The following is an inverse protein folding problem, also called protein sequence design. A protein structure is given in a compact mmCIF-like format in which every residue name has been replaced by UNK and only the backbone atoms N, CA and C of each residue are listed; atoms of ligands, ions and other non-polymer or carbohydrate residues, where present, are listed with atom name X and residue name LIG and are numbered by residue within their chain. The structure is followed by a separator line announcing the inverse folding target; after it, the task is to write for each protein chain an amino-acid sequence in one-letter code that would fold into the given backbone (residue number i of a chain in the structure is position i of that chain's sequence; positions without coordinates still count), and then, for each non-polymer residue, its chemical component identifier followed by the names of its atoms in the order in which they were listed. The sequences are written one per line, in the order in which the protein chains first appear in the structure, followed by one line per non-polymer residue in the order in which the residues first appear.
data_IF_510242782469
#
_entry.id   IF_510242782469
#
_cell.length_a   1.000
_cell.length_b   1.000
_cell.length_c   1.000
_cell.angle_alpha   90.00
_cell.angle_beta   90.00
_cell.angle_gamma   90.00
#
_symmetry.space_group_name_H-M   'P 1'
#
loop_
_entity.id
_entity.type
_entity.pdbx_description
1 polymer ?
#
# COMPACT_ATOMS: atom_id res chain seq x y z
N UNK A 1 -25.76 9.02 -42.72
CA UNK A 1 -24.99 9.86 -42.88
C UNK A 1 -25.13 11.01 -42.46
N UNK A 2 -25.32 12.06 -41.90
CA UNK A 2 -25.07 13.32 -41.40
C UNK A 2 -24.73 13.12 -40.22
N UNK A 3 -24.43 12.67 -39.43
CA UNK A 3 -23.80 12.71 -38.24
C UNK A 3 -22.87 12.22 -38.42
N UNK A 4 -22.61 11.05 -38.95
CA UNK A 4 -20.99 10.83 -39.58
C UNK A 4 -20.02 11.99 -40.09
N UNK A 5 -20.55 13.04 -40.93
CA UNK A 5 -20.12 13.61 -42.06
C UNK A 5 -20.47 14.77 -40.85
N UNK A 6 -21.08 15.07 -40.21
CA UNK A 6 -20.33 16.19 -39.20
C UNK A 6 -18.98 16.16 -37.72
N UNK A 7 -19.59 14.63 -37.60
CA UNK A 7 -17.97 13.88 -36.95
C UNK A 7 -16.68 14.34 -37.68
N UNK A 8 -17.11 13.47 -39.16
CA UNK A 8 -15.51 13.68 -39.69
C UNK A 8 -15.28 15.46 -39.88
N UNK A 9 -16.07 16.05 -40.04
CA UNK A 9 -16.08 17.53 -40.40
C UNK A 9 -15.05 18.15 -38.97
N UNK A 10 -15.90 18.14 -37.89
CA UNK A 10 -15.73 18.32 -36.66
C UNK A 10 -14.52 18.15 -35.62
N UNK A 11 -14.34 16.36 -35.69
CA UNK A 11 -13.82 16.10 -34.74
C UNK A 11 -12.76 14.82 -35.45
N UNK A 12 -12.80 14.47 -36.36
CA UNK A 12 -11.79 13.58 -37.74
C UNK A 12 -12.52 12.48 -37.03
N UNK A 13 -12.22 11.44 -38.05
CA UNK A 13 -12.75 9.59 -37.60
C UNK A 13 -11.58 9.10 -37.45
N UNK A 14 -11.69 8.33 -36.26
CA UNK A 14 -10.45 7.37 -36.23
C UNK A 14 -10.51 6.10 -37.41
N UNK A 15 -9.73 5.84 -38.19
CA UNK A 15 -10.01 5.03 -39.12
C UNK A 15 -9.44 3.40 -39.08
N UNK A 16 -8.09 3.18 -38.84
CA UNK A 16 -7.36 1.93 -38.61
C UNK A 16 -6.16 2.66 -37.79
N UNK A 17 -5.33 1.48 -37.45
CA UNK A 17 -4.19 1.03 -36.93
C UNK A 17 -3.05 0.77 -37.63
N UNK A 18 -1.97 1.49 -37.66
CA UNK A 18 -1.03 1.01 -38.59
C UNK A 18 0.16 0.91 -36.96
N UNK A 19 0.91 -0.60 -37.44
CA UNK A 19 2.06 -1.06 -36.47
C UNK A 19 3.61 -0.27 -37.55
N UNK A 20 4.17 0.32 -36.69
CA UNK A 20 5.73 0.75 -37.28
C UNK A 20 6.62 -0.42 -36.87
N UNK A 21 7.66 -0.46 -37.50
CA UNK A 21 8.99 -1.30 -37.31
C UNK A 21 8.91 -2.05 -35.76
N UNK A 22 8.83 -1.32 -35.22
CA UNK A 22 9.40 -1.32 -33.76
C UNK A 22 8.09 -2.33 -33.05
N UNK A 23 6.89 -2.03 -33.71
CA UNK A 23 5.55 -3.24 -33.18
C UNK A 23 4.51 -2.19 -32.83
N UNK A 24 4.99 -0.52 -32.32
CA UNK A 24 4.26 0.29 -31.90
C UNK A 24 2.98 0.69 -32.64
N UNK A 25 1.50 0.87 -31.78
CA UNK A 25 0.80 1.13 -32.69
C UNK A 25 0.33 2.57 -33.08
N UNK A 26 0.10 2.92 -34.17
CA UNK A 26 -0.20 4.31 -34.10
C UNK A 26 -2.42 4.58 -35.17
N UNK A 27 -2.86 5.43 -34.53
CA UNK A 27 -3.86 5.71 -35.07
C UNK A 27 -3.65 6.87 -36.33
N UNK A 28 -4.69 6.24 -37.11
CA UNK A 28 -4.69 7.06 -38.21
C UNK A 28 -6.04 7.64 -38.20
N UNK A 29 -5.70 8.82 -38.22
CA UNK A 29 -7.22 9.81 -38.23
C UNK A 29 -7.27 10.67 -39.26
N UNK A 30 -8.57 10.62 -39.92
CA UNK A 30 -8.98 11.73 -41.07
C UNK A 30 -9.41 12.93 -40.61
N UNK A 31 -8.96 13.42 -41.26
CA UNK A 31 -9.59 15.14 -40.74
C UNK A 31 -10.09 16.12 -41.79
N UNK A 32 -10.14 17.07 -41.67
CA UNK A 32 -10.34 18.31 -42.83
C UNK A 32 -9.16 18.83 -43.19
N UNK A 33 -8.91 19.21 -44.05
CA UNK A 33 -7.54 19.98 -44.52
C UNK A 33 -7.64 21.29 -43.79
N UNK A 34 -8.48 22.26 -43.98
CA UNK A 34 -8.35 23.45 -42.87
C UNK A 34 -9.52 23.12 -41.78
N UNK A 35 -9.22 22.72 -41.04
CA UNK A 35 -9.98 22.29 -39.70
C UNK A 35 -9.63 23.99 -38.75
N UNK A 36 -10.08 24.92 -38.33
CA UNK A 36 -9.36 25.57 -37.33
C UNK A 36 -10.78 25.13 -35.91
N UNK A 37 -10.33 24.87 -34.97
CA UNK A 37 -11.49 24.71 -33.85
C UNK A 37 -12.01 26.14 -33.49
N UNK A 38 -11.50 27.10 -33.52
CA UNK A 38 -12.21 28.63 -33.04
C UNK A 38 -12.66 28.81 -33.64
N UNK A 39 -13.15 28.03 -35.34
CA UNK A 39 -13.95 28.55 -36.18
C UNK A 39 -14.63 27.26 -36.57
N UNK A 40 -14.95 26.38 -35.83
CA UNK A 40 -15.54 25.06 -36.17
C UNK A 40 -17.09 25.24 -36.52
N UNK A 41 -17.93 26.37 -36.19
CA UNK A 41 -19.53 26.81 -36.23
C UNK A 41 -19.16 26.75 -38.12
N UNK A 42 -18.67 27.71 -38.38
CA UNK A 42 -18.30 28.20 -40.11
C UNK A 42 -18.20 26.49 -41.05
N UNK A 43 -17.87 25.69 -40.38
CA UNK A 43 -17.80 24.40 -41.18
C UNK A 43 -19.10 24.31 -42.10
N UNK A 44 -20.05 24.70 -41.22
CA UNK A 44 -21.30 23.84 -41.47
C UNK A 44 -21.59 24.29 -42.27
N UNK A 45 -21.96 25.64 -42.64
CA UNK A 45 -21.94 26.27 -43.83
C UNK A 45 -21.40 25.43 -45.72
N UNK A 46 -20.20 25.10 -45.45
CA UNK A 46 -19.32 24.27 -46.19
C UNK A 46 -19.69 22.76 -46.17
N UNK A 47 -19.95 22.38 -45.60
CA UNK A 47 -20.60 20.49 -45.68
C UNK A 47 -21.54 20.54 -46.36
N UNK A 48 -21.83 19.23 -47.06
CA UNK A 48 -21.83 18.40 -48.52
C UNK A 48 -22.79 16.71 -47.73
N UNK A 49 -23.90 16.70 -47.51
CA UNK A 49 -24.29 15.35 -47.47
C UNK A 49 -25.15 14.87 -48.64
N UNK A 50 -24.57 13.38 -49.17
CA UNK A 50 -24.92 13.20 -50.44
C UNK A 50 -25.90 12.35 -50.40
N UNK A 51 -27.08 13.03 -51.11
CA UNK A 51 -28.37 12.22 -51.00
C UNK A 51 -29.08 10.86 -51.62
N UNK A 52 -29.36 10.38 -51.32
CA UNK A 52 -29.66 9.05 -52.43
C UNK A 52 -29.57 8.51 -53.51
N UNK A 53 -30.24 10.41 -54.20
CA UNK A 53 -29.70 9.85 -56.15
C UNK A 53 -28.64 10.67 -56.09
N UNK A 54 -27.69 10.79 -55.08
CA UNK A 54 -26.34 10.72 -55.91
C UNK A 54 -26.21 12.89 -55.60
N UNK A 55 -27.24 13.32 -55.44
CA UNK A 55 -26.95 15.02 -55.74
C UNK A 55 -26.12 15.30 -54.00
N UNK A 56 -25.59 16.32 -53.74
CA UNK A 56 -24.78 16.73 -52.90
C UNK A 56 -26.03 18.34 -52.30
N UNK A 57 -26.01 17.93 -51.16
CA UNK A 57 -26.81 18.73 -50.44
C UNK A 57 -26.40 19.65 -49.64
N UNK A 58 -26.11 21.00 -49.54
CA UNK A 58 -25.90 21.46 -47.95
C UNK A 58 -26.42 21.13 -46.57
N UNK A 59 -25.67 20.92 -45.55
CA UNK A 59 -26.02 20.69 -43.94
C UNK A 59 -26.80 21.57 -43.87
N UNK A 60 -26.74 23.23 -44.47
CA UNK A 60 -27.70 24.52 -43.49
C UNK A 60 -29.51 24.07 -44.53
N UNK A 61 -29.52 23.22 -45.75
CA UNK A 61 -30.70 23.33 -45.88
C UNK A 61 -31.12 21.70 -44.94
N UNK A 62 -31.00 21.21 -44.57
CA UNK A 62 -31.32 20.02 -44.08
C UNK A 62 -31.66 20.01 -42.25
N UNK A 63 -30.40 20.94 -41.66
CA UNK A 63 -30.43 20.86 -40.69
C UNK A 63 -30.31 22.27 -39.94
N UNK A 64 -30.31 22.46 -38.49
CA UNK A 64 -30.41 23.99 -37.75
C UNK A 64 -29.77 23.51 -37.25
N UNK A 65 -28.61 24.58 -36.25
CA UNK A 65 -27.42 24.10 -35.62
C UNK A 65 -28.04 24.29 -34.25
N UNK A 66 -28.18 24.11 -33.10
CA UNK A 66 -28.76 24.13 -32.02
C UNK A 66 -27.35 23.78 -31.19
N UNK A 67 -26.75 24.77 -30.63
CA UNK A 67 -25.93 24.90 -29.71
C UNK A 67 -26.43 24.27 -27.94
N UNK A 68 -26.00 23.08 -27.27
CA UNK A 68 -26.03 22.86 -26.28
C UNK A 68 -25.05 21.90 -26.15
N UNK A 69 -24.92 22.19 -24.16
CA UNK A 69 -24.05 21.32 -23.53
C UNK A 69 -24.56 20.19 -23.14
N UNK A 70 -23.34 19.20 -23.69
CA UNK A 70 -23.59 17.64 -23.49
C UNK A 70 -22.57 17.19 -22.79
N UNK A 71 -22.88 15.95 -21.97
CA UNK A 71 -21.39 15.85 -21.09
C UNK A 71 -20.81 14.48 -22.05
N UNK A 72 -19.56 14.67 -22.08
CA UNK A 72 -18.72 14.03 -22.82
C UNK A 72 -18.90 12.24 -22.82
N UNK A 73 -18.69 12.33 -21.25
CA UNK A 73 -18.54 10.54 -21.17
C UNK A 73 -19.84 10.75 -19.39
N UNK A 74 -20.77 9.79 -19.85
CA UNK A 74 -21.32 9.97 -18.81
C UNK A 74 -21.13 8.36 -18.03
N UNK A 75 -20.27 8.59 -16.70
CA UNK A 75 -19.66 7.87 -15.85
C UNK A 75 -21.03 6.65 -15.14
N UNK A 76 -20.92 5.34 -14.57
CA UNK A 76 -21.75 4.82 -13.40
C UNK A 76 -20.91 4.43 -12.42
N UNK A 77 -20.79 4.07 -11.26
CA UNK A 77 -20.73 3.39 -10.63
C UNK A 77 -21.48 2.81 -9.68
N UNK A 78 -21.54 1.60 -9.39
CA UNK A 78 -22.45 0.61 -8.56
C UNK A 78 -23.38 0.85 -9.39
N UNK A 79 -23.90 0.87 -10.61
CA UNK A 79 -25.01 1.35 -11.67
C UNK A 79 -25.95 2.54 -11.05
N UNK A 80 -25.07 3.35 -10.50
CA UNK A 80 -25.56 4.92 -10.08
C UNK A 80 -24.52 6.25 -10.99
N UNK A 81 -25.31 6.77 -11.86
CA UNK A 81 -24.51 7.94 -12.37
C UNK A 81 -23.76 8.80 -11.52
N UNK A 82 -22.53 8.98 -11.58
CA UNK A 82 -21.76 9.64 -10.91
C UNK A 82 -20.89 10.88 -11.37
N UNK A 83 -20.39 11.93 -10.59
CA UNK A 83 -19.88 13.00 -11.12
C UNK A 83 -18.24 12.86 -10.22
N UNK A 84 -17.42 12.74 -10.83
CA UNK A 84 -15.86 13.15 -10.09
C UNK A 84 -15.77 14.85 -9.47
N UNK A 85 -15.57 15.23 -8.25
CA UNK A 85 -15.11 16.40 -7.67
C UNK A 85 -13.66 15.87 -7.54
N UNK A 86 -12.57 16.32 -8.29
CA UNK A 86 -10.89 15.94 -7.70
C UNK A 86 -10.48 17.84 -7.62
N UNK A 87 -9.38 17.01 -6.23
CA UNK A 87 -8.73 18.54 -6.25
C UNK A 87 -7.18 17.53 -5.37
N UNK A 88 -6.18 18.56 -5.77
CA UNK A 88 -5.00 17.90 -5.05
C UNK A 88 -4.35 18.97 -4.27
N UNK A 89 -3.96 18.22 -2.81
CA UNK A 89 -3.17 18.92 -1.75
C UNK A 89 -1.90 19.50 -1.87
N UNK A 90 -1.52 20.39 -1.61
CA UNK A 90 -0.31 21.17 -1.72
C UNK A 90 0.62 20.24 -0.78
N UNK A 91 2.05 19.95 -1.58
CA UNK A 91 2.95 19.40 -0.88
C UNK A 91 3.22 19.74 0.35
N UNK A 92 3.12 19.21 1.52
CA UNK A 92 3.63 20.00 3.14
C UNK A 92 2.63 19.94 3.83
N UNK A 93 0.93 19.56 3.78
CA UNK A 93 -0.46 19.14 3.93
C UNK A 93 -0.54 17.62 4.63
N UNK A 94 -1.03 16.99 5.33
CA UNK A 94 -1.45 16.46 5.63
C UNK A 94 -3.17 15.98 4.57
N UNK A 95 -2.83 15.00 3.67
CA UNK A 95 -4.16 14.74 2.95
C UNK A 95 -5.26 14.36 3.51
N UNK A 96 -5.37 13.57 4.69
CA UNK A 96 -6.27 13.34 5.48
C UNK A 96 -6.76 14.18 6.14
N UNK A 97 -6.18 14.86 6.83
CA UNK A 97 -6.87 15.89 7.53
C UNK A 97 -7.13 16.94 7.04
N UNK A 98 -6.92 17.13 5.77
CA UNK A 98 -7.75 18.20 5.00
C UNK A 98 -9.32 17.56 4.32
N UNK A 99 -9.17 16.28 3.74
CA UNK A 99 -10.13 15.44 3.52
C UNK A 99 -11.36 16.01 4.46
N UNK A 100 -10.71 15.46 5.58
CA UNK A 100 -11.76 15.25 7.00
C UNK A 100 -12.57 16.95 7.28
N UNK A 101 -11.56 17.79 6.92
CA UNK A 101 -12.23 19.54 6.93
C UNK A 101 -13.10 19.70 5.97
N UNK A 102 -12.81 18.98 4.66
CA UNK A 102 -13.58 19.65 3.35
C UNK A 102 -15.40 18.26 3.51
N UNK A 103 -14.78 17.29 4.11
CA UNK A 103 -16.25 16.88 4.34
C UNK A 103 -16.98 17.40 5.44
N UNK A 104 -16.79 17.71 6.42
CA UNK A 104 -17.13 18.38 7.58
C UNK A 104 -17.97 19.67 6.87
N UNK A 105 -17.20 20.22 5.88
CA UNK A 105 -17.81 21.26 4.71
C UNK A 105 -18.78 20.95 4.08
N UNK A 106 -19.12 20.07 3.40
CA UNK A 106 -20.20 19.08 2.68
C UNK A 106 -20.92 18.61 3.61
N UNK A 107 -21.05 18.51 4.50
CA UNK A 107 -22.58 18.11 5.04
C UNK A 107 -23.26 19.21 5.40
N UNK A 108 -22.55 20.67 5.05
CA UNK A 108 -23.51 21.53 5.38
C UNK A 108 -24.23 21.76 3.75
N UNK A 109 -24.00 21.38 2.44
CA UNK A 109 -24.24 21.84 1.47
C UNK A 109 -25.88 20.59 1.27
N UNK A 110 -26.67 21.52 0.97
CA UNK A 110 -28.13 20.68 0.20
C UNK A 110 -28.15 20.43 -0.22
N UNK A 111 -27.98 19.12 -0.40
CA UNK A 111 -27.54 18.41 -1.98
C UNK A 111 -29.57 18.27 -2.56
N UNK A 112 -29.44 18.25 -3.77
CA UNK A 112 -31.37 18.18 -4.57
C UNK A 112 -31.40 16.19 -4.10
N UNK A 113 -33.01 16.27 -3.95
CA UNK A 113 -33.10 14.75 -3.37
C UNK A 113 -32.55 14.00 -4.78
N UNK A 114 -32.00 12.09 -4.05
CA UNK A 114 -31.36 11.13 -4.64
C UNK A 114 -30.60 11.44 -5.45
N UNK A 115 -29.43 12.97 -4.40
CA UNK A 115 -28.26 12.56 -4.65
C UNK A 115 -27.14 12.80 -3.38
N UNK A 116 -26.08 12.22 -3.25
CA UNK A 116 -25.22 12.00 -1.86
C UNK A 116 -24.17 12.19 -2.48
N UNK A 117 -22.98 12.78 -1.40
CA UNK A 117 -21.51 12.55 -1.30
C UNK A 117 -20.85 11.33 -1.33
N UNK A 118 -20.63 10.52 -1.57
CA UNK A 118 -19.44 9.48 -1.40
C UNK A 118 -18.21 9.79 -1.67
N UNK A 119 -16.93 9.63 -0.36
CA UNK A 119 -15.98 9.76 -0.19
C UNK A 119 -14.79 8.73 -0.99
N UNK A 120 -14.04 9.03 -1.89
CA UNK A 120 -13.20 8.37 -2.33
C UNK A 120 -11.64 8.89 -2.44
N UNK A 121 -11.00 8.33 -3.10
CA UNK A 121 -9.90 8.43 -3.20
C UNK A 121 -8.66 7.48 -2.13
N UNK A 122 -7.74 8.18 -1.90
CA UNK A 122 -6.82 7.78 -0.62
C UNK A 122 -8.00 7.32 0.31
N UNK A 123 -8.54 8.57 0.72
CA UNK A 123 -9.56 7.93 2.31
C UNK A 123 -10.33 6.31 2.11
N UNK A 124 -10.90 6.53 0.94
CA UNK A 124 -11.73 4.69 0.93
C UNK A 124 -10.48 3.90 0.40
N UNK A 125 -9.26 4.27 0.01
CA UNK A 125 -8.40 3.37 -0.24
C UNK A 125 -8.00 2.54 0.93
N UNK A 126 -7.61 3.73 2.04
CA UNK A 126 -7.19 3.65 3.58
C UNK A 126 -8.23 2.84 4.02
N UNK A 127 -9.39 2.90 4.54
CA UNK A 127 -10.20 2.38 4.98
C UNK A 127 -10.26 0.82 4.37
N UNK A 128 -10.48 0.40 2.86
CA UNK A 128 -10.09 -0.63 2.54
C UNK A 128 -9.26 -1.45 2.81
N UNK A 129 -8.70 -0.71 2.70
CA UNK A 129 -7.01 -1.44 3.14
C UNK A 129 -6.55 -1.54 5.02
N UNK A 130 -7.05 -0.59 5.72
CA UNK A 130 -6.78 -0.74 6.76
C UNK A 130 -8.25 -1.44 7.85
N UNK A 131 -9.74 -1.55 7.34
CA UNK A 131 -10.74 -1.65 8.30
C UNK A 131 -10.53 -3.19 8.44
N UNK A 132 -9.64 -4.06 8.03
CA UNK A 132 -9.34 -5.29 8.98
C UNK A 132 -8.04 -5.51 9.66
N UNK A 133 -7.32 -4.56 9.63
CA UNK A 133 -6.08 -4.48 9.61
C UNK A 133 -5.85 -4.80 11.44
N UNK A 134 -6.83 -4.37 12.40
CA UNK A 134 -6.30 -4.33 13.92
C UNK A 134 -7.07 -5.84 14.43
N UNK A 135 -8.38 -6.04 13.28
CA UNK A 135 -8.85 -7.31 14.15
C UNK A 135 -7.48 -8.43 13.71
N UNK A 136 -6.69 -8.14 12.29
CA UNK A 136 -5.61 -8.60 11.55
C UNK A 136 -4.19 -9.06 12.69
N UNK A 137 -3.69 -7.74 13.10
CA UNK A 137 -3.05 -7.45 14.78
C UNK A 137 -3.18 -8.77 15.71
N UNK A 138 -4.54 -8.16 16.01
CA UNK A 138 -4.83 -8.93 17.74
C UNK A 138 -4.77 -10.70 17.36
N UNK A 139 -5.33 -10.68 16.14
CA UNK A 139 -4.86 -12.54 15.75
C UNK A 139 -3.85 -12.68 15.47
N UNK A 140 -2.91 -12.05 15.13
CA UNK A 140 -1.61 -12.45 15.43
C UNK A 140 -1.16 -12.23 16.44
N UNK A 141 -1.24 -11.61 17.42
CA UNK A 141 -0.15 -11.16 18.73
C UNK A 141 -0.93 -12.56 19.81
N UNK A 142 -2.28 -12.66 19.87
CA UNK A 142 -2.66 -13.44 20.34
C UNK A 142 -2.47 -15.41 20.02
N UNK A 143 -2.67 -15.11 18.44
CA UNK A 143 -2.08 -16.64 17.88
C UNK A 143 -0.37 -16.37 18.13
N UNK A 144 0.37 -16.16 17.92
CA UNK A 144 1.55 -15.65 18.74
C UNK A 144 1.91 -16.15 19.81
N UNK A 145 1.34 -15.58 20.77
CA UNK A 145 1.05 -15.76 22.47
C UNK A 145 0.63 -17.03 22.66
N UNK A 146 -0.57 -17.63 22.17
CA UNK A 146 -0.83 -19.03 22.21
C UNK A 146 0.13 -20.17 21.83
N UNK A 147 0.77 -19.89 20.63
CA UNK A 147 1.94 -20.44 20.38
C UNK A 147 2.80 -20.98 21.23
N UNK A 148 3.50 -19.27 21.82
CA UNK A 148 4.68 -19.83 22.71
C UNK A 148 4.10 -20.08 24.03
N UNK A 149 3.03 -19.72 24.34
CA UNK A 149 2.60 -20.44 25.78
C UNK A 149 2.89 -22.35 25.33
N UNK A 150 2.41 -22.87 24.37
CA UNK A 150 2.47 -23.68 24.07
C UNK A 150 3.22 -24.50 23.88
N UNK A 151 4.95 -23.80 23.61
CA UNK A 151 6.46 -24.12 23.09
C UNK A 151 6.81 -24.17 24.17
N UNK A 152 6.76 -23.16 25.27
CA UNK A 152 7.45 -23.08 26.24
C UNK A 152 6.86 -23.75 27.99
N UNK A 153 5.87 -24.00 27.21
CA UNK A 153 4.52 -24.21 28.93
C UNK A 153 4.73 -23.13 30.31
N UNK A 154 5.20 -22.06 29.73
CA UNK A 154 5.99 -20.77 30.92
C UNK A 154 5.51 -19.83 30.26
N UNK A 155 4.19 -19.25 30.97
CA UNK A 155 4.35 -17.58 30.69
C UNK A 155 5.23 -16.51 31.25
N UNK A 156 6.33 -17.04 31.61
CA UNK A 156 7.29 -16.10 31.97
C UNK A 156 8.22 -16.44 31.19
N UNK A 157 9.10 -17.23 30.03
CA UNK A 157 9.33 -17.61 28.78
C UNK A 157 8.96 -16.77 27.80
N UNK A 158 7.64 -16.77 27.64
CA UNK A 158 7.12 -16.59 26.86
C UNK A 158 6.65 -14.72 27.07
N UNK A 159 6.40 -14.74 27.75
CA UNK A 159 6.56 -12.80 28.41
C UNK A 159 8.08 -12.26 28.03
N UNK A 160 9.08 -12.51 28.14
CA UNK A 160 10.72 -12.56 27.95
C UNK A 160 11.08 -12.46 26.12
N UNK A 161 9.92 -13.94 25.59
CA UNK A 161 10.58 -13.83 24.14
C UNK A 161 9.71 -12.77 23.27
N UNK A 162 8.30 -12.19 23.76
CA UNK A 162 7.69 -10.96 23.11
C UNK A 162 8.14 -9.82 23.62
N UNK A 163 8.88 -9.95 24.93
CA UNK A 163 9.28 -8.53 24.59
C UNK A 163 10.47 -7.74 23.56
N UNK A 164 10.84 -8.64 22.90
CA UNK A 164 11.39 -8.42 21.13
C UNK A 164 10.54 -7.16 20.61
N UNK A 165 9.77 -7.89 20.45
CA UNK A 165 8.73 -7.67 19.38
C UNK A 165 8.53 -5.63 19.63
N UNK A 166 7.96 -5.32 20.69
CA UNK A 166 8.32 -3.88 20.88
C UNK A 166 9.65 -2.87 20.36
N UNK A 167 10.80 -3.95 20.93
CA UNK A 167 11.82 -3.32 20.39
C UNK A 167 12.43 -3.00 18.79
N UNK A 168 11.83 -4.32 18.10
CA UNK A 168 12.29 -4.41 16.78
C UNK A 168 11.01 -2.75 15.94
N UNK A 169 9.51 -3.13 16.08
CA UNK A 169 8.59 -1.59 15.92
C UNK A 169 9.36 -0.38 16.15
N UNK A 170 10.02 -0.06 17.50
CA UNK A 170 10.80 1.41 17.31
C UNK A 170 11.81 1.36 16.59
N UNK A 171 12.43 0.11 15.92
CA UNK A 171 13.43 0.28 14.79
C UNK A 171 12.41 0.50 13.19
N UNK A 172 11.70 -0.30 13.30
CA UNK A 172 10.71 -0.30 12.27
C UNK A 172 10.30 0.97 12.00
N UNK A 173 9.75 1.67 12.53
CA UNK A 173 9.20 3.34 12.41
C UNK A 173 10.00 4.17 12.81
N UNK A 174 11.11 4.13 13.75
CA UNK A 174 12.34 4.74 13.24
C UNK A 174 13.29 4.78 12.01
N UNK A 175 13.53 3.79 11.37
CA UNK A 175 14.02 3.96 10.19
C UNK A 175 12.76 4.31 8.95
N UNK A 176 11.43 4.46 8.90
CA UNK A 176 10.56 4.86 8.11
C UNK A 176 10.34 6.05 8.22
N UNK A 177 10.59 6.92 9.70
CA UNK A 177 10.62 8.13 9.59
C UNK A 177 11.68 8.77 9.15
N UNK A 178 13.02 7.89 9.84
CA UNK A 178 14.20 8.78 8.84
C UNK A 178 14.47 8.70 6.89
N UNK A 179 13.93 7.56 6.69
CA UNK A 179 13.51 7.34 5.04
C UNK A 179 12.40 8.38 4.32
N UNK A 180 11.78 9.17 5.22
CA UNK A 180 10.83 10.55 4.82
C UNK A 180 9.82 9.20 4.20
N UNK A 181 9.57 8.00 4.59
CA UNK A 181 8.60 7.11 4.09
C UNK A 181 7.13 7.21 5.17
N UNK A 182 5.70 7.11 4.62
CA UNK A 182 4.74 7.26 5.20
C UNK A 182 4.33 5.30 5.84
N UNK A 183 3.74 5.25 7.19
CA UNK A 183 3.07 4.44 7.59
C UNK A 183 2.24 3.78 6.70
N UNK A 184 2.47 2.73 5.28
CA UNK A 184 1.39 2.38 4.52
C UNK A 184 1.02 0.86 5.01
N UNK A 185 0.26 1.09 4.56
CA UNK A 185 -0.72 -0.74 4.34
C UNK A 185 0.33 -1.94 4.15
N UNK A 186 1.20 -1.35 3.28
CA UNK A 186 2.64 -2.90 3.05
C UNK A 186 3.59 -2.65 3.77
N UNK A 187 3.83 -1.30 4.44
CA UNK A 187 4.96 -0.60 6.09
C UNK A 187 4.01 -1.86 6.74
N UNK A 188 2.98 -1.97 7.00
CA UNK A 188 2.09 -2.50 8.11
C UNK A 188 2.17 -3.80 8.32
N UNK A 189 2.05 -4.54 6.64
CA UNK A 189 2.43 -5.95 6.53
C UNK A 189 3.61 -6.42 7.36
N UNK A 190 4.80 -5.35 6.98
CA UNK A 190 6.23 -5.57 7.31
C UNK A 190 6.40 -5.50 8.85
N UNK A 191 5.41 -4.79 9.49
CA UNK A 191 5.44 -4.80 10.82
C UNK A 191 5.30 -6.60 11.42
N UNK A 192 4.47 -6.58 10.59
CA UNK A 192 3.30 -7.77 11.50
C UNK A 192 4.46 -8.92 10.97
N UNK A 193 5.11 -9.30 9.69
CA UNK A 193 6.41 -9.65 9.54
C UNK A 193 7.41 -10.20 10.23
N UNK A 194 7.51 -8.50 10.78
CA UNK A 194 8.96 -8.53 11.30
C UNK A 194 8.59 -9.30 12.69
N UNK A 195 7.49 -8.92 13.18
CA UNK A 195 7.20 -10.07 14.66
C UNK A 195 7.19 -11.61 14.48
N UNK A 196 7.43 -12.22 13.57
CA UNK A 196 7.51 -13.66 13.46
C UNK A 196 8.88 -13.74 13.21
N UNK A 197 9.97 -12.87 12.20
CA UNK A 197 11.20 -12.99 12.30
C UNK A 197 11.93 -13.56 13.74
N UNK A 198 11.81 -11.81 14.56
CA UNK A 198 12.40 -11.55 15.92
C UNK A 198 11.73 -12.46 17.22
N UNK A 199 10.31 -12.96 17.17
CA UNK A 199 10.26 -13.87 17.92
C UNK A 199 11.09 -15.70 17.43
N UNK A 200 11.34 -15.45 16.43
CA UNK A 200 12.18 -16.90 15.90
C UNK A 200 13.52 -16.77 16.59
N UNK A 201 14.05 -15.48 16.49
CA UNK A 201 15.30 -15.39 17.21
C UNK A 201 15.30 -15.19 18.67
N UNK A 202 14.63 -14.92 19.10
CA UNK A 202 14.56 -14.99 20.44
C UNK A 202 14.32 -16.36 21.17
N UNK A 203 12.78 -16.89 20.32
CA UNK A 203 13.35 -18.32 20.99
C UNK A 203 14.26 -19.01 21.21
N UNK A 204 15.21 -19.29 20.32
CA UNK A 204 16.30 -19.80 19.88
C UNK A 204 17.40 -19.66 21.11
N UNK A 205 17.21 -18.13 21.34
CA UNK A 205 17.87 -17.86 22.51
C UNK A 205 17.27 -18.42 23.42
N UNK A 206 15.77 -18.01 23.90
CA UNK A 206 15.29 -18.65 25.18
C UNK A 206 15.47 -20.13 25.64
N UNK A 207 15.04 -20.64 24.51
CA UNK A 207 14.97 -22.23 24.35
C UNK A 207 16.79 -22.70 24.94
N UNK A 208 17.40 -22.71 23.98
CA UNK A 208 18.97 -22.75 24.47
C UNK A 208 18.87 -22.48 25.86
N UNK A 209 18.95 -21.40 26.30
CA UNK A 209 19.41 -21.01 28.19
C UNK A 209 18.63 -22.13 28.96
N UNK A 210 16.99 -22.44 28.18
CA UNK A 210 16.57 -23.08 29.15
C UNK A 210 16.83 -24.83 29.10
N UNK A 211 17.86 -24.85 27.98
CA UNK A 211 18.48 -26.43 28.26
C UNK A 211 19.44 -26.32 28.97
N UNK A 212 20.31 -25.39 28.87
CA UNK A 212 21.72 -25.13 29.77
C UNK A 212 21.16 -25.36 31.43
N UNK A 213 19.90 -24.41 32.06
CA UNK A 213 19.57 -24.93 32.66
C UNK A 213 19.22 -26.02 33.34
N UNK A 214 17.96 -26.86 32.56
CA UNK A 214 18.01 -27.97 32.61
C UNK A 214 19.22 -29.05 32.73
N UNK A 215 20.61 -28.78 32.31
CA UNK A 215 21.65 -29.71 32.35
C UNK A 215 22.21 -29.22 33.77
N UNK A 216 21.35 -28.40 34.80
CA UNK A 216 22.24 -28.19 35.43
C UNK A 216 22.80 -26.73 36.33
N UNK A 217 23.18 -26.16 34.85
CA UNK A 217 24.22 -24.74 34.87
C UNK A 217 23.23 -23.85 35.57
N UNK A 218 24.15 -22.90 36.50
CA UNK A 218 23.72 -21.71 37.13
C UNK A 218 23.04 -20.69 36.06
N UNK A 219 22.06 -20.38 36.56
CA UNK A 219 21.02 -19.50 35.99
C UNK A 219 22.33 -18.22 35.44
N UNK A 220 23.25 -17.33 36.26
CA UNK A 220 23.93 -16.50 34.94
C UNK A 220 24.86 -16.84 34.31
N UNK A 221 25.31 -18.48 34.78
CA UNK A 221 26.00 -18.81 33.58
C UNK A 221 25.58 -18.99 32.14
N UNK A 222 24.11 -19.72 32.14
CA UNK A 222 23.48 -20.48 31.52
C UNK A 222 23.06 -19.02 30.31
N UNK A 223 22.94 -18.02 31.04
CA UNK A 223 22.40 -16.62 30.08
C UNK A 223 23.66 -16.04 29.24
N UNK A 224 24.69 -16.01 29.53
CA UNK A 224 25.73 -15.39 29.18
C UNK A 224 26.20 -16.34 28.39
N UNK A 225 25.98 -18.35 28.47
CA UNK A 225 26.83 -18.83 27.53
C UNK A 225 25.72 -18.94 26.61
N UNK A 226 24.25 -18.76 26.69
CA UNK A 226 22.93 -18.70 25.85
C UNK A 226 23.51 -17.59 24.90
N UNK A 227 23.53 -16.40 25.45
CA UNK A 227 23.58 -15.29 24.57
C UNK A 227 25.49 -15.33 23.96
N UNK A 228 26.41 -16.10 24.32
CA UNK A 228 27.45 -15.76 23.58
C UNK A 228 27.19 -17.36 22.60
N UNK A 229 26.86 -17.97 22.83
CA UNK A 229 26.93 -19.18 21.67
C UNK A 229 25.68 -18.98 20.58
N UNK A 230 24.69 -18.15 21.20
CA UNK A 230 23.67 -17.50 20.24
C UNK A 230 23.88 -16.15 18.97
N UNK A 231 25.13 -15.46 19.55
CA UNK A 231 25.14 -14.63 19.27
C UNK A 231 25.46 -14.45 17.43
N UNK A 232 26.32 -15.32 17.18
CA UNK A 232 26.92 -15.17 15.88
C UNK A 232 25.87 -15.86 14.67
N UNK A 233 24.80 -16.93 14.85
CA UNK A 233 23.95 -17.33 14.20
C UNK A 233 22.82 -16.11 14.13
N UNK A 234 22.14 -15.72 15.57
CA UNK A 234 21.44 -14.69 15.38
C UNK A 234 22.14 -13.31 14.15
N UNK A 235 23.17 -13.02 14.54
CA UNK A 235 23.56 -12.32 13.54
C UNK A 235 23.88 -12.64 12.36
N UNK A 236 24.25 -13.06 11.69
CA UNK A 236 24.20 -14.08 10.60
C UNK A 236 22.80 -13.96 9.79
N UNK A 237 21.87 -14.89 10.33
CA UNK A 237 20.56 -14.73 10.02
C UNK A 237 20.29 -13.50 9.84
N UNK A 238 20.04 -12.32 10.35
CA UNK A 238 19.70 -10.70 10.20
C UNK A 238 20.57 -9.77 9.33
N UNK A 239 21.67 -10.35 8.85
CA UNK A 239 22.39 -9.48 8.07
C UNK A 239 22.52 -10.32 6.81
N UNK A 240 22.20 -11.52 6.78
CA UNK A 240 21.53 -12.40 5.09
C UNK A 240 20.05 -11.50 5.35
N UNK A 241 19.14 -11.22 6.04
CA UNK A 241 17.97 -10.80 5.34
C UNK A 241 18.07 -9.54 5.35
N UNK A 242 18.69 -8.37 5.83
CA UNK A 242 19.03 -7.24 5.35
C UNK A 242 19.48 -6.78 4.22
N UNK A 243 20.40 -8.14 3.83
CA UNK A 243 21.31 -7.93 2.54
C UNK A 243 20.41 -8.09 1.36
N UNK A 244 19.37 -9.10 2.02
CA UNK A 244 18.46 -9.25 0.59
C UNK A 244 17.44 -8.47 0.68
N UNK A 245 17.10 -7.45 1.27
CA UNK A 245 16.35 -6.35 1.11
C UNK A 245 16.66 -5.01 0.73
N UNK A 246 18.06 -4.88 0.85
CA UNK A 246 19.04 -3.84 0.45
C UNK A 246 18.12 -3.24 -0.96
N UNK A 247 18.41 -4.50 -2.09
CA UNK A 247 17.78 -3.93 -3.43
C UNK A 247 16.73 -3.77 -3.52
N UNK A 248 15.48 -3.91 -2.22
CA UNK A 248 13.84 -3.53 -2.97
C UNK A 248 14.04 -1.66 -1.76
N UNK A 249 14.84 -1.83 -1.49
CA UNK A 249 15.04 -0.15 -0.80
C UNK A 249 15.42 0.51 -2.04
N UNK A 250 16.68 0.04 -2.66
CA UNK A 250 17.16 1.13 -4.07
C UNK A 250 16.70 1.04 -4.73
N UNK A 251 15.68 0.08 -5.25
CA UNK A 251 14.23 -0.03 -6.18
C UNK A 251 13.69 1.50 -6.09
N UNK A 252 13.32 1.97 -4.96
CA UNK A 252 12.47 3.32 -4.69
C UNK A 252 10.62 2.93 -4.89
N UNK A 253 10.54 1.42 -5.03
CA UNK A 253 9.49 1.10 -5.48
C UNK A 253 8.38 1.84 -4.04
N UNK A 254 7.47 2.91 -4.68
CA UNK A 254 6.49 3.43 -3.57
C UNK A 254 5.42 2.54 -2.44
N UNK A 255 5.66 1.20 -3.23
CA UNK A 255 4.91 0.27 -2.79
C UNK A 255 5.57 -0.94 -2.18
N UNK A 256 7.03 -1.09 -2.23
CA UNK A 256 7.77 -2.67 -1.68
C UNK A 256 8.68 -1.59 -1.36
N UNK A 257 9.35 -0.75 -1.08
CA UNK A 257 10.13 0.13 -0.32
C UNK A 257 10.27 0.32 0.87
N UNK A 258 9.11 1.08 1.25
CA UNK A 258 8.69 0.88 2.87
C UNK A 258 8.28 -0.55 3.38
N UNK A 259 7.96 -1.54 2.72
CA UNK A 259 8.19 -2.64 3.76
C UNK A 259 9.52 -3.33 3.74
N UNK A 260 10.46 -3.09 2.49
CA UNK A 260 11.71 -3.30 3.10
C UNK A 260 12.39 -2.37 4.36
N UNK A 261 12.02 -1.21 4.32
CA UNK A 261 12.48 -0.30 5.03
C UNK A 261 12.28 -0.85 6.76
N UNK A 262 11.16 -0.99 7.02
CA UNK A 262 10.45 -1.35 7.95
C UNK A 262 11.56 -2.63 8.84
N UNK A 263 11.00 -3.65 7.93
CA UNK A 263 12.22 -5.02 7.84
C UNK A 263 13.78 -4.54 8.24
N UNK A 264 14.38 -4.17 7.35
CA UNK A 264 15.62 -3.83 7.89
C UNK A 264 15.72 -2.99 9.07
N UNK A 265 15.19 -1.84 9.17
CA UNK A 265 15.21 -0.94 10.67
C UNK A 265 14.40 -1.77 11.73
N UNK A 266 13.59 -2.64 12.12
CA UNK A 266 13.27 -3.42 12.96
C UNK A 266 14.58 -4.72 13.37
N UNK A 267 15.35 -5.24 12.36
CA UNK A 267 15.97 -6.16 12.52
C UNK A 267 16.78 -5.96 12.96
N UNK A 268 17.75 -4.86 12.53
CA UNK A 268 18.57 -3.55 13.21
C UNK A 268 18.71 -3.45 14.43
N UNK A 269 17.57 -2.61 14.68
CA UNK A 269 17.34 -2.65 16.44
C UNK A 269 16.87 -3.62 17.44
N UNK A 270 16.11 -4.92 16.83
CA UNK A 270 16.08 -5.97 17.63
C UNK A 270 17.10 -6.87 17.77
N UNK A 271 18.07 -7.16 16.83
CA UNK A 271 19.36 -7.79 16.49
C UNK A 271 20.04 -7.06 17.79
N UNK A 272 20.05 -5.90 17.84
CA UNK A 272 21.21 -5.12 19.26
C UNK A 272 20.53 -5.46 20.25
N UNK A 273 19.06 -4.35 20.32
CA UNK A 273 18.45 -4.46 21.56
C UNK A 273 18.00 -5.65 22.67
N UNK A 274 18.02 -6.33 21.39
CA UNK A 274 17.52 -8.33 22.18
C UNK A 274 18.57 -8.62 22.94
N UNK A 275 19.85 -8.44 22.70
CA UNK A 275 20.88 -9.09 22.77
C UNK A 275 21.46 -8.36 24.82
N UNK A 276 20.59 -7.36 25.18
CA UNK A 276 20.70 -6.71 26.43
C UNK A 276 19.22 -7.23 26.76
N UNK A 277 18.38 -6.45 26.54
CA UNK A 277 16.82 -6.87 26.82
C UNK A 277 16.35 -8.26 27.32
N UNK A 278 17.16 -8.89 26.77
CA UNK A 278 16.52 -10.45 26.51
C UNK A 278 16.79 -11.32 27.42
N UNK A 279 18.34 -11.13 27.72
CA UNK A 279 19.09 -11.87 29.02
C UNK A 279 18.96 -11.02 30.20
N UNK A 280 18.60 -9.46 29.76
CA UNK A 280 18.23 -9.13 31.30
C UNK A 280 17.51 -8.95 32.10
N UNK A 281 16.33 -9.23 31.48
CA UNK A 281 14.89 -9.92 31.61
C UNK A 281 14.86 -11.69 31.97
N UNK A 282 15.70 -12.70 31.30
CA UNK A 282 15.89 -13.45 31.40
C UNK A 282 16.17 -14.02 32.92
N UNK A 283 17.49 -12.88 33.47
CA UNK A 283 17.89 -12.64 34.47
C UNK A 283 16.96 -12.31 35.84
N UNK A 284 16.32 -11.33 35.27
CA UNK A 284 15.21 -10.82 36.56
C UNK A 284 13.79 -11.72 36.53
N UNK A 285 13.51 -12.00 35.72
CA UNK A 285 12.32 -12.84 35.79
C UNK A 285 12.22 -14.55 35.24
N UNK A 286 13.37 -14.88 36.13
CA UNK A 286 13.50 -16.61 35.95
C UNK A 286 12.41 -17.54 35.55
N UNK A 287 12.35 -18.12 34.67
CA UNK A 287 11.43 -19.55 34.34
C UNK A 287 12.11 -20.26 35.33
N UNK A 288 10.61 -21.08 36.54
CA UNK A 288 10.65 -22.35 36.57
C UNK A 288 11.34 -22.91 35.98
N UNK A 289 12.81 -24.04 36.16
CA UNK A 289 12.85 -25.11 34.90
C UNK A 289 13.16 -26.30 36.16
N UNK A 290 12.81 -27.51 35.83
CA UNK A 290 13.08 -28.47 36.40
C UNK A 290 14.13 -29.22 35.67
N UNK A 291 14.98 -29.11 37.12
CA UNK A 291 16.49 -29.86 36.34
C UNK A 291 16.29 -31.34 36.36
N UNK A 292 17.12 -31.83 35.21
CA UNK A 292 17.05 -33.33 34.92
C UNK A 292 17.87 -34.03 35.87
N UNK A 293 17.22 -34.55 37.03
CA UNK A 293 18.51 -35.84 37.30
C UNK A 293 19.00 -36.41 36.45
N UNK A 294 20.34 -36.58 36.14
CA UNK A 294 20.51 -37.85 35.49
C UNK A 294 20.34 -39.34 36.39
N UNK A 295 19.35 -40.24 35.79
CA UNK A 295 19.45 -41.44 36.15
C UNK A 295 20.49 -41.91 35.61
#
# INVERSE_FOLDING_TARGET
EVARTVRLSVAGLPNQTVRNADGDEFQIQMTLQDFDPDHALEIFDKMYVTSLSGALIPISQIAEIVPGASPNVIRHYNKERYTNVTSFVQTGYNTIAMFDEVEKKLQDVKLPAGYRFVAAGEKETREESFGGMGSIILITVFGLFAILVLEFRTFKSTLIVLSVVPLGIVGALGILYLGGETLSFVATIGIIALMGIEIKNSILLVDYTNQLREQGMPLKEAVLNGAETRFLPILLTSMTAIGGMVPLVLEKSPLISPLALVLIGGLISSTLLSRIVTPLLYMLIPPAIQVKSEE
#
